data_IF_864319646627
#
_entry.id   IF_864319646627
#
_cell.length_a   1.000
_cell.length_b   1.000
_cell.length_c   1.000
_cell.angle_alpha   90.00
_cell.angle_beta   90.00
_cell.angle_gamma   90.00
#
_symmetry.space_group_name_H-M   'P 1'
#
loop_
_entity.id
_entity.type
_entity.pdbx_description
1 polymer ?
#
# COMPACT_ATOMS: atom_id res chain seq x y z
N UNK A 1 10.00 9.97 11.25
CA UNK A 1 9.58 10.25 9.75
C UNK A 1 11.19 9.68 9.34
N UNK A 2 12.26 10.11 9.82
CA UNK A 2 13.67 9.79 9.25
C UNK A 2 14.16 8.09 9.65
N UNK A 3 13.64 7.57 10.71
CA UNK A 3 14.20 6.21 10.65
C UNK A 3 13.64 5.21 9.73
N UNK A 4 12.70 5.77 8.72
CA UNK A 4 12.21 5.43 7.42
C UNK A 4 13.57 5.01 6.33
N UNK A 5 14.27 5.65 6.93
CA UNK A 5 15.50 6.00 5.74
C UNK A 5 16.82 4.58 5.56
N UNK A 6 16.00 3.36 5.61
CA UNK A 6 16.80 2.51 5.72
C UNK A 6 16.98 2.73 4.19
N UNK A 7 18.13 3.38 4.09
CA UNK A 7 18.75 2.89 2.24
C UNK A 7 19.26 1.47 2.19
N UNK A 8 18.00 0.84 1.47
CA UNK A 8 17.95 -0.33 0.65
C UNK A 8 19.14 0.14 -0.35
N UNK A 9 20.52 -0.37 -0.27
CA UNK A 9 21.74 -0.18 -1.27
C UNK A 9 20.70 -0.19 -2.60
N UNK A 10 21.18 1.05 -2.69
CA UNK A 10 20.65 1.72 -4.08
C UNK A 10 21.39 1.02 -5.36
N UNK A 11 20.83 -0.24 -5.74
CA UNK A 11 21.29 -0.56 -6.67
C UNK A 11 21.01 0.12 -8.00
N UNK A 12 22.50 0.82 -9.03
CA UNK A 12 22.00 1.48 -9.69
C UNK A 12 21.54 0.05 -11.03
N UNK A 13 20.10 0.64 -11.00
CA UNK A 13 19.69 -0.46 -12.45
C UNK A 13 20.12 0.40 -13.93
N UNK A 14 21.56 -0.47 -14.58
CA UNK A 14 22.05 -0.11 -16.07
C UNK A 14 20.96 -0.23 -16.42
N UNK A 15 19.99 0.34 -17.17
CA UNK A 15 19.26 0.19 -18.56
C UNK A 15 19.80 0.83 -19.67
N UNK A 16 19.63 0.53 -20.81
CA UNK A 16 20.18 0.62 -21.89
C UNK A 16 19.86 2.27 -22.63
N UNK A 17 19.06 3.22 -21.60
CA UNK A 17 18.50 4.52 -21.56
C UNK A 17 19.01 5.80 -21.00
N UNK A 18 20.05 4.86 -19.50
CA UNK A 18 20.55 5.76 -18.96
C UNK A 18 20.20 5.59 -17.18
N UNK A 19 20.85 6.22 -16.24
CA UNK A 19 20.94 6.35 -14.87
C UNK A 19 19.67 6.22 -14.27
N UNK A 20 19.28 5.45 -13.57
CA UNK A 20 18.15 5.95 -12.44
C UNK A 20 18.87 5.57 -10.92
N UNK A 21 18.53 6.88 -10.35
CA UNK A 21 18.98 7.46 -8.69
C UNK A 21 17.40 7.24 -8.34
N UNK A 22 16.73 5.96 -7.65
CA UNK A 22 15.75 5.82 -7.13
C UNK A 22 15.83 6.41 -5.28
N UNK A 23 15.04 7.85 -5.34
CA UNK A 23 15.37 8.51 -4.27
C UNK A 23 13.62 8.33 -3.42
N UNK A 24 13.80 7.33 -2.26
CA UNK A 24 12.10 6.96 -1.50
C UNK A 24 12.40 8.36 -0.53
N UNK A 25 11.16 9.06 -1.16
CA UNK A 25 10.26 9.80 -0.41
C UNK A 25 9.05 9.63 0.05
N UNK A 26 8.20 9.29 1.06
CA UNK A 26 6.79 8.59 1.32
C UNK A 26 5.98 10.15 1.25
N UNK A 27 5.47 10.12 0.45
CA UNK A 27 4.19 10.88 0.31
C UNK A 27 2.35 10.54 0.53
N UNK A 28 1.88 10.51 1.00
CA UNK A 28 0.21 9.94 1.50
C UNK A 28 -0.76 10.31 1.27
N UNK A 29 -1.22 10.00 -0.26
CA UNK A 29 -3.17 9.92 -0.02
C UNK A 29 -3.37 8.42 -1.06
N UNK A 30 -3.77 7.54 0.16
CA UNK A 30 -3.58 5.80 -0.43
C UNK A 30 -4.33 5.25 0.65
N UNK A 31 -5.72 4.36 -0.14
CA UNK A 31 -5.83 3.85 0.85
C UNK A 31 -5.28 2.70 2.21
N UNK A 32 -5.82 2.50 3.23
CA UNK A 32 -5.49 1.49 4.05
C UNK A 32 -6.29 -0.06 4.60
N UNK A 33 -5.03 -0.41 4.57
CA UNK A 33 -5.75 -2.23 4.45
C UNK A 33 -5.02 -2.39 6.34
N UNK A 34 -5.99 -3.01 6.55
CA UNK A 34 -5.48 -3.84 8.14
C UNK A 34 -5.96 -5.51 8.05
N UNK A 35 -5.12 -6.38 8.16
CA UNK A 35 -5.94 -8.03 8.49
C UNK A 35 -5.00 -8.54 9.68
N UNK A 36 -5.88 -8.99 10.24
CA UNK A 36 -5.85 -10.48 11.33
C UNK A 36 -6.42 -11.99 11.18
N UNK A 37 -5.45 -12.73 11.73
CA UNK A 37 -5.49 -14.17 11.49
C UNK A 37 -5.32 -14.76 12.68
N UNK A 38 -6.01 -15.23 13.60
CA UNK A 38 -5.12 -16.04 15.31
C UNK A 38 -6.59 -15.76 16.39
N UNK A 39 -5.64 -16.05 17.85
CA UNK A 39 -6.13 -16.39 18.37
C UNK A 39 -6.82 -14.87 19.32
N UNK A 40 -7.03 -14.07 18.93
CA UNK A 40 -7.35 -13.01 19.63
C UNK A 40 -8.46 -11.83 18.96
N UNK A 41 -8.81 -10.84 19.91
CA UNK A 41 -9.90 -10.18 19.36
C UNK A 41 -9.56 -8.96 18.23
N UNK A 42 -9.90 -9.69 16.85
CA UNK A 42 -9.52 -9.03 15.79
C UNK A 42 -10.70 -7.39 15.58
N UNK A 43 -11.19 -7.62 16.37
CA UNK A 43 -11.53 -6.21 16.20
C UNK A 43 -10.89 -4.90 16.96
N UNK A 44 -10.41 -5.28 18.12
CA UNK A 44 -9.84 -4.30 18.62
C UNK A 44 -8.15 -3.98 17.86
N UNK A 45 -7.81 -5.20 17.22
CA UNK A 45 -6.55 -4.62 16.36
C UNK A 45 -6.55 -4.28 15.08
N UNK A 46 -7.26 -4.47 14.57
CA UNK A 46 -8.49 -3.89 12.96
C UNK A 46 -8.65 -2.28 13.24
N UNK A 47 -8.93 -2.13 14.76
CA UNK A 47 -9.35 -0.60 15.12
C UNK A 47 -7.79 0.24 15.09
N UNK A 48 -6.90 -0.25 16.03
CA UNK A 48 -5.28 0.32 16.62
C UNK A 48 -4.79 -0.06 15.12
N UNK A 49 -5.39 -0.30 13.91
CA UNK A 49 -4.32 -0.56 12.91
C UNK A 49 -4.97 0.46 12.07
N UNK A 50 -6.30 0.71 11.60
CA UNK A 50 -6.83 1.48 10.85
C UNK A 50 -6.72 2.90 11.49
N UNK A 51 -6.83 3.17 12.41
CA UNK A 51 -6.25 4.34 13.38
C UNK A 51 -4.73 4.90 13.03
N UNK A 52 -4.17 4.06 13.03
CA UNK A 52 -2.30 4.34 12.26
C UNK A 52 -2.24 4.97 11.30
N UNK A 53 -3.66 4.34 10.09
CA UNK A 53 -3.70 4.65 8.68
C UNK A 53 -4.42 5.71 8.32
N UNK A 54 -5.36 6.39 9.02
CA UNK A 54 -6.31 7.32 9.28
C UNK A 54 -5.49 8.76 8.11
N UNK A 55 -4.07 8.55 8.99
CA UNK A 55 -3.49 10.07 7.73
C UNK A 55 -3.06 10.11 6.76
N UNK A 56 -3.64 8.57 6.12
CA UNK A 56 -3.27 8.23 4.66
C UNK A 56 -4.03 8.65 3.99
N UNK A 57 -5.53 9.27 4.71
CA UNK A 57 -7.01 9.94 3.77
C UNK A 57 -8.01 9.18 4.33
N UNK A 58 -9.05 9.27 4.39
CA UNK A 58 -10.21 8.98 4.60
C UNK A 58 -11.51 9.40 4.20
N UNK A 59 -12.27 8.79 3.69
CA UNK A 59 -13.88 9.46 3.33
C UNK A 59 -14.75 8.25 4.15
N UNK A 60 -14.44 6.93 3.95
CA UNK A 60 -14.77 6.34 4.87
C UNK A 60 -14.09 5.28 5.59
N UNK A 61 -14.81 4.15 5.96
CA UNK A 61 -14.01 3.22 6.49
C UNK A 61 -14.99 1.94 6.87
N UNK A 62 -14.48 0.72 7.16
CA UNK A 62 -14.50 -0.51 7.49
C UNK A 62 -14.49 -1.45 8.14
N UNK A 63 -14.80 -2.44 8.65
CA UNK A 63 -14.17 -3.62 9.00
C UNK A 63 -15.42 -4.79 8.63
N UNK A 64 -14.66 -5.95 8.63
CA UNK A 64 -15.45 -7.08 8.81
C UNK A 64 -14.91 -8.09 9.68
N UNK A 65 -15.20 -8.86 10.68
CA UNK A 65 -14.70 -9.98 11.23
C UNK A 65 -15.22 -11.54 11.72
N UNK A 66 -15.12 -12.22 11.45
CA UNK A 66 -15.57 -13.78 11.91
C UNK A 66 -15.11 -14.14 12.55
N UNK A 67 -15.80 -15.50 13.31
CA UNK A 67 -15.23 -16.73 14.38
C UNK A 67 -15.92 -17.84 13.37
N UNK A 68 -15.70 -17.93 12.40
CA UNK A 68 -16.25 -18.93 11.29
C UNK A 68 -17.66 -19.61 11.47
N UNK A 69 -18.57 -18.73 13.03
CA UNK A 69 -19.91 -19.22 12.90
C UNK A 69 -20.99 -17.58 13.03
N UNK A 70 -20.33 -17.02 13.29
CA UNK A 70 -20.93 -15.63 13.60
C UNK A 70 -19.71 -14.63 12.94
N UNK A 71 -20.51 -13.62 12.28
CA UNK A 71 -19.61 -12.31 11.41
C UNK A 71 -20.38 -11.31 11.26
N UNK A 72 -19.73 -9.87 11.62
CA UNK A 72 -19.68 -8.72 11.47
C UNK A 72 -19.55 -7.89 10.51
N UNK A 73 -20.05 -7.64 9.78
CA UNK A 73 -19.67 -6.32 8.61
C UNK A 73 -20.18 -4.66 8.89
N UNK A 74 -19.36 -4.08 9.53
CA UNK A 74 -19.51 -2.68 10.00
C UNK A 74 -18.97 -1.95 9.03
N UNK A 75 -19.55 -0.48 8.49
CA UNK A 75 -19.40 0.37 7.69
C UNK A 75 -19.68 1.77 8.14
N UNK A 76 -18.87 2.67 8.23
CA UNK A 76 -19.53 4.43 8.05
C UNK A 76 -18.45 5.23 7.09
N UNK A 77 -19.43 6.13 6.30
CA UNK A 77 -18.67 7.19 5.81
C UNK A 77 -18.21 7.99 7.25
N UNK A 78 -17.52 8.94 6.92
CA UNK A 78 -16.37 9.90 7.98
C UNK A 78 -14.98 8.84 8.55
N UNK A 79 -14.42 9.26 9.43
CA UNK A 79 -13.67 9.22 10.25
C UNK A 79 -13.14 7.59 11.02
N UNK A 80 -12.72 7.03 11.28
CA UNK A 80 -12.24 6.12 12.39
C UNK A 80 -12.95 6.45 13.26
N UNK A 81 -13.31 7.12 13.96
CA UNK A 81 -13.63 7.67 15.09
C UNK A 81 -15.40 7.80 15.18
N UNK A 82 -15.85 7.33 13.57
CA UNK A 82 -17.19 7.40 13.26
C UNK A 82 -17.60 6.08 12.93
N UNK A 83 -16.91 5.22 12.43
CA UNK A 83 -16.72 3.95 12.36
C UNK A 83 -16.71 3.33 14.25
N UNK A 84 -15.81 3.67 14.88
CA UNK A 84 -15.78 3.30 15.98
C UNK A 84 -17.09 3.39 17.07
N UNK A 85 -17.92 4.53 16.90
CA UNK A 85 -18.83 4.46 17.23
C UNK A 85 -20.21 3.59 17.10
N UNK A 86 -20.25 3.21 15.51
CA UNK A 86 -21.21 2.36 15.23
C UNK A 86 -20.86 0.71 15.90
N UNK A 87 -19.44 0.33 16.11
CA UNK A 87 -18.65 -1.10 16.99
C UNK A 87 -19.84 -1.09 18.03
N UNK A 88 -20.59 -2.02 18.50
CA UNK A 88 -21.06 -2.62 19.59
C UNK A 88 -19.78 -3.60 20.39
N UNK A 89 -20.13 -4.12 21.86
CA UNK A 89 -19.50 -4.68 22.53
C UNK A 89 -19.69 -6.10 22.15
N UNK A 90 -20.28 -6.36 21.47
CA UNK A 90 -20.87 -7.90 20.93
C UNK A 90 -20.22 -7.99 19.65
N UNK A 91 -18.82 -6.80 19.24
CA UNK A 91 -18.25 -7.33 17.52
C UNK A 91 -16.99 -7.89 18.22
N UNK A 92 -17.43 -9.11 18.12
CA UNK A 92 -16.04 -10.00 18.19
C UNK A 92 -15.65 -10.83 17.25
N UNK A 93 -14.42 -11.49 16.82
CA UNK A 93 -14.15 -12.23 16.18
C UNK A 93 -12.44 -12.61 16.27
N UNK A 94 -11.86 -13.77 15.62
CA UNK A 94 -10.36 -14.49 15.40
C UNK A 94 -9.67 -13.75 14.53
N UNK A 95 -10.98 -13.57 13.17
CA UNK A 95 -9.98 -13.04 11.80
C UNK A 95 -11.20 -11.84 11.39
N UNK A 96 -10.19 -11.03 10.63
CA UNK A 96 -10.75 -10.15 10.50
C UNK A 96 -10.05 -9.46 9.27
N UNK A 97 -10.94 -8.02 9.05
CA UNK A 97 -9.64 -7.46 8.07
C UNK A 97 -10.93 -6.02 7.95
N UNK A 98 -10.05 -5.05 7.48
CA UNK A 98 -10.33 -3.45 7.28
C UNK A 98 -9.82 -3.20 6.79
N UNK A 99 -10.43 -1.35 6.18
CA UNK A 99 -10.11 -0.81 5.53
C UNK A 99 -10.56 0.96 5.80
N UNK A 100 -9.75 1.53 5.43
CA UNK A 100 -9.66 2.90 5.64
C UNK A 100 -9.83 3.09 4.11
N UNK A 101 -11.02 4.09 3.15
CA UNK A 101 -11.12 4.43 2.28
C UNK A 101 -10.87 5.88 1.85
N UNK A 102 -9.89 6.44 0.71
CA UNK A 102 -10.14 7.26 0.04
C UNK A 102 -10.25 7.10 -1.38
N UNK A 103 -11.72 7.92 -1.82
CA UNK A 103 -12.48 7.40 -3.06
C UNK A 103 -12.07 7.50 -4.30
N UNK A 104 -11.54 6.69 -5.12
CA UNK A 104 -10.93 6.61 -6.72
C UNK A 104 -12.72 6.27 -7.66
N UNK A 105 -13.23 5.54 -7.05
CA UNK A 105 -14.77 5.16 -7.61
C UNK A 105 -15.99 5.13 -6.80
N UNK A 106 -16.63 5.98 -7.48
CA UNK A 106 -18.27 6.24 -6.45
C UNK A 106 -17.42 7.12 -5.64
N UNK A 107 -19.02 8.20 -5.27
CA UNK A 107 -19.16 8.89 -3.73
C UNK A 107 -18.86 8.26 -2.51
N UNK A 108 -17.80 8.68 -1.93
CA UNK A 108 -18.14 8.08 -0.35
C UNK A 108 -20.14 8.31 0.05
N UNK A 109 -20.22 6.99 0.62
CA UNK A 109 -21.54 6.24 1.25
C UNK A 109 -21.18 4.94 1.54
N UNK A 110 -21.70 4.32 2.83
CA UNK A 110 -21.77 3.27 3.30
C UNK A 110 -21.38 2.20 2.13
N UNK A 111 -22.15 2.28 1.24
CA UNK A 111 -22.48 1.18 0.08
C UNK A 111 -21.21 0.95 -0.48
N UNK A 112 -20.05 2.07 -0.52
CA UNK A 112 -19.10 2.16 -1.97
C UNK A 112 -17.92 2.35 -0.52
N UNK A 113 -17.91 2.04 0.53
CA UNK A 113 -17.00 1.59 1.72
C UNK A 113 -16.72 0.71 1.39
N UNK A 114 -15.42 0.08 2.08
CA UNK A 114 -14.72 -0.95 2.34
C UNK A 114 -15.21 -2.13 3.61
N UNK A 115 -15.06 -3.21 3.67
CA UNK A 115 -15.10 -4.18 2.72
C UNK A 115 -16.44 -4.20 2.10
N UNK A 116 -16.26 -5.28 1.02
CA UNK A 116 -17.25 -5.61 -0.25
C UNK A 116 -17.18 -6.78 0.24
N UNK A 117 -18.61 -7.68 0.03
CA UNK A 117 -19.41 -8.98 -0.18
C UNK A 117 -19.91 -9.37 -1.44
N UNK A 118 -19.53 -10.81 -1.70
CA UNK A 118 -20.44 -11.66 -2.58
C UNK A 118 -21.40 -11.26 -3.19
N UNK A 119 -22.45 -11.79 -3.90
CA UNK A 119 -23.73 -12.00 -4.23
C UNK A 119 -24.45 -12.80 -2.84
N UNK A 120 -23.46 -13.50 -2.42
CA UNK A 120 -24.03 -13.97 -1.31
C UNK A 120 -24.46 -13.51 -0.15
N UNK A 121 -22.87 -12.97 0.35
CA UNK A 121 -22.52 -12.08 1.64
C UNK A 121 -21.29 -13.43 2.19
N UNK A 122 -21.13 -14.35 1.10
CA UNK A 122 -20.12 -15.24 2.02
C UNK A 122 -18.64 -14.35 2.06
N UNK A 123 -18.45 -14.13 0.89
CA UNK A 123 -17.10 -13.74 0.40
C UNK A 123 -16.60 -12.28 0.88
N UNK A 124 -15.42 -11.92 1.49
CA UNK A 124 -15.78 -10.89 1.99
C UNK A 124 -14.28 -10.10 1.57
N UNK A 125 -14.62 -8.69 0.97
CA UNK A 125 -12.69 -8.48 -0.48
C UNK A 125 -12.70 -6.76 0.89
N UNK A 126 -11.45 -6.48 0.91
CA UNK A 126 -11.05 -4.96 1.03
C UNK A 126 -9.90 -5.39 -0.36
N UNK A 127 -9.86 -3.53 -1.22
CA UNK A 127 -9.16 -3.56 -1.98
C UNK A 127 -8.63 -1.85 -2.00
N UNK A 128 -6.98 -2.40 -2.10
CA UNK A 128 -6.22 -0.44 -2.36
C UNK A 128 -5.51 -0.47 -4.07
N UNK A 129 -6.06 0.23 -4.57
CA UNK A 129 -5.73 0.40 -6.32
C UNK A 129 -6.61 0.17 -7.08
N UNK A 130 -6.84 0.13 -8.28
CA UNK A 130 -7.72 0.60 -9.50
C UNK A 130 -7.96 -0.63 -10.31
N UNK A 131 -8.78 -1.30 -10.48
CA UNK A 131 -9.17 -2.22 -11.33
C UNK A 131 -9.63 -1.76 -12.76
N UNK A 132 -8.71 -2.07 -13.69
CA UNK A 132 -8.90 -0.95 -14.78
C UNK A 132 -10.09 -2.01 -16.17
N UNK A 133 -10.78 -3.21 -16.07
CA UNK A 133 -10.84 -3.94 -17.03
C UNK A 133 -12.35 -4.48 -15.98
N UNK A 134 -12.89 -3.61 -14.83
CA UNK A 134 -13.62 -4.01 -14.67
C UNK A 134 -15.40 -4.18 -15.06
N UNK A 135 -15.46 -2.87 -15.91
CA UNK A 135 -16.41 -3.16 -16.46
C UNK A 135 -16.69 -4.16 -17.48
N UNK A 136 -15.28 -4.63 -18.05
CA UNK A 136 -15.68 -6.18 -18.84
C UNK A 136 -15.84 -7.34 -17.85
N UNK A 137 -15.32 -7.25 -17.15
CA UNK A 137 -15.47 -8.50 -16.18
C UNK A 137 -16.95 -8.37 -15.50
N UNK A 138 -17.65 -7.01 -15.59
CA UNK A 138 -19.15 -7.31 -15.43
C UNK A 138 -20.03 -7.28 -15.77
N UNK A 139 -19.62 -7.12 -17.45
CA UNK A 139 -20.20 -7.70 -18.77
C UNK A 139 -20.33 -8.77 -19.25
N UNK A 140 -19.51 -9.57 -18.99
CA UNK A 140 -18.93 -11.00 -19.71
C UNK A 140 -19.17 -11.84 -18.46
N UNK A 141 -18.89 -11.67 -17.10
CA UNK A 141 -19.27 -12.82 -15.81
C UNK A 141 -20.20 -12.81 -14.96
N UNK A 142 -20.79 -11.17 -14.90
CA UNK A 142 -21.74 -10.90 -13.71
C UNK A 142 -22.98 -10.06 -14.31
N UNK A 143 -23.64 -10.96 -15.55
CA UNK A 143 -24.88 -10.61 -15.86
C UNK A 143 -26.01 -11.50 -14.97
N UNK A 144 -26.82 -10.40 -14.25
CA UNK A 144 -27.81 -10.86 -13.05
C UNK A 144 -27.16 -10.56 -12.02
N UNK A 145 -26.08 -10.29 -11.37
CA UNK A 145 -25.60 -10.21 -10.35
C UNK A 145 -26.11 -8.76 -10.32
N UNK A 146 -26.34 -8.48 -8.11
CA UNK A 146 -26.97 -7.39 -7.73
C UNK A 146 -26.13 -6.37 -6.90
N UNK A 147 -25.89 -5.10 -7.28
CA UNK A 147 -24.59 -4.23 -6.89
C UNK A 147 -25.19 -2.95 -6.04
N UNK A 148 -24.57 -3.61 -5.00
CA UNK A 148 -25.18 -2.14 -3.91
C UNK A 148 -24.46 -0.95 -3.84
N UNK A 149 -23.14 -0.71 -4.41
CA UNK A 149 -22.16 -0.13 -4.18
C UNK A 149 -22.11 0.15 -6.02
N UNK A 150 -20.94 1.38 -6.40
CA UNK A 150 -20.31 1.56 -7.70
C UNK A 150 -18.78 1.08 -8.03
N UNK A 151 -18.21 0.66 -7.21
CA UNK A 151 -16.69 0.06 -6.66
C UNK A 151 -16.38 -1.09 -7.92
N UNK A 152 -15.19 -0.82 -7.93
CA UNK A 152 -14.33 -2.10 -9.20
C UNK A 152 -14.41 -3.21 -8.17
N UNK A 153 -13.71 -2.73 -6.94
CA UNK A 153 -14.26 -4.17 -5.75
C UNK A 153 -14.86 -4.77 -5.47
N UNK A 154 -16.26 -4.18 -5.58
CA UNK A 154 -17.68 -4.91 -5.33
C UNK A 154 -17.43 -5.93 -6.17
N UNK A 155 -17.24 -5.80 -7.65
CA UNK A 155 -16.65 -6.43 -9.07
C UNK A 155 -16.19 -7.60 -8.54
N UNK A 156 -14.89 -7.16 -8.14
CA UNK A 156 -14.08 -8.53 -7.81
C UNK A 156 -14.66 -9.61 -7.06
N UNK A 157 -15.05 -9.45 -6.21
CA UNK A 157 -15.47 -9.61 -4.97
C UNK A 157 -16.51 -10.54 -5.54
N UNK A 158 -17.10 -10.20 -6.49
CA UNK A 158 -18.39 -11.14 -7.33
C UNK A 158 -17.97 -12.17 -8.21
N UNK A 159 -16.97 -11.53 -8.90
CA UNK A 159 -16.36 -12.66 -9.61
C UNK A 159 -15.42 -13.50 -9.01
N UNK A 160 -15.18 -13.02 -8.05
CA UNK A 160 -14.45 -14.15 -7.10
C UNK A 160 -15.68 -15.07 -6.45
N UNK A 161 -16.63 -14.89 -5.75
CA UNK A 161 -18.03 -14.98 -5.45
C UNK A 161 -18.48 -16.17 -6.19
N UNK A 162 -18.98 -15.84 -7.80
CA UNK A 162 -19.13 -16.53 -8.86
C UNK A 162 -18.18 -17.90 -9.26
N UNK A 163 -17.43 -18.17 -9.07
CA UNK A 163 -16.27 -19.23 -9.53
C UNK A 163 -16.18 -20.19 -8.03
N UNK A 164 -16.68 -19.08 -7.14
CA UNK A 164 -16.67 -20.70 -5.54
C UNK A 164 -17.87 -21.13 -5.52
N UNK A 165 -18.85 -20.29 -5.46
CA UNK A 165 -20.36 -20.63 -5.64
C UNK A 165 -20.74 -21.15 -6.31
N UNK A 166 -20.81 -20.63 -7.92
CA UNK A 166 -21.58 -21.13 -8.68
C UNK A 166 -21.43 -22.64 -9.79
N UNK A 167 -19.84 -22.12 -9.55
CA UNK A 167 -19.11 -23.31 -10.24
C UNK A 167 -18.80 -24.61 -9.45
N UNK A 168 -18.75 -23.96 -8.13
CA UNK A 168 -18.02 -25.14 -7.02
C UNK A 168 -16.56 -24.99 -7.20
N UNK A 169 -15.84 -24.41 -7.00
CA UNK A 169 -13.87 -24.20 -6.98
C UNK A 169 -13.94 -23.65 -5.49
N UNK A 170 -12.99 -24.27 -4.66
CA UNK A 170 -12.33 -23.99 -3.69
C UNK A 170 -12.04 -22.41 -3.89
N UNK A 171 -12.33 -21.77 -2.18
CA UNK A 171 -12.04 -20.44 -2.22
C UNK A 171 -11.06 -20.00 -3.17
N UNK A 172 -9.60 -20.53 -2.50
CA UNK A 172 -8.01 -20.44 -3.15
C UNK A 172 -8.78 -20.73 -5.05
N UNK A 173 -8.80 -21.44 -5.38
CA UNK A 173 -9.11 -21.66 -6.83
C UNK A 173 -9.75 -20.74 -7.22
N UNK A 174 -10.95 -20.12 -6.67
CA UNK A 174 -11.66 -19.23 -7.41
C UNK A 174 -11.10 -17.88 -7.58
N UNK A 175 -10.17 -17.62 -6.23
CA UNK A 175 -9.44 -16.16 -5.84
C UNK A 175 -7.95 -16.75 -7.37
N UNK A 176 -7.50 -17.48 -7.12
CA UNK A 176 -6.23 -17.64 -8.81
C UNK A 176 -6.97 -17.37 -9.97
N UNK A 177 -7.94 -17.90 -10.10
CA UNK A 177 -8.68 -17.89 -11.47
C UNK A 177 -8.92 -16.81 -11.70
N UNK A 178 -9.72 -15.58 -10.40
CA UNK A 178 -9.95 -14.51 -10.61
C UNK A 178 -8.78 -13.41 -11.18
N UNK A 179 -7.83 -13.30 -10.83
CA UNK A 179 -6.44 -12.68 -10.63
C UNK A 179 -5.96 -12.92 -11.86
N UNK A 180 -6.35 -14.05 -12.77
CA UNK A 180 -5.74 -14.12 -13.91
C UNK A 180 -6.54 -13.24 -15.22
N UNK A 181 -7.39 -12.89 -14.56
CA UNK A 181 -8.79 -12.01 -15.25
C UNK A 181 -8.57 -10.64 -15.31
N UNK A 182 -8.70 -10.31 -13.94
CA UNK A 182 -8.66 -9.18 -13.27
C UNK A 182 -6.85 -8.17 -14.04
N UNK A 183 -7.06 -7.04 -14.52
CA UNK A 183 -5.89 -5.61 -14.81
C UNK A 183 -5.99 -4.71 -13.94
N UNK A 184 -5.07 -3.98 -13.89
CA UNK A 184 -4.51 -2.72 -13.03
C UNK A 184 -3.99 -3.52 -11.98
N UNK A 185 -3.97 -2.05 -10.65
CA UNK A 185 -2.52 -2.33 -9.60
C UNK A 185 -3.99 -2.54 -8.69
N UNK A 186 -3.60 -3.41 -7.48
CA UNK A 186 -4.33 -4.29 -6.56
C UNK A 186 -3.62 -4.49 -5.61
N UNK A 187 -3.91 -3.86 -3.98
CA UNK A 187 -3.63 -4.95 -3.37
C UNK A 187 -4.87 -5.58 -2.85
N UNK A 188 -5.36 -7.23 -2.30
CA UNK A 188 -6.48 -7.75 -1.68
C UNK A 188 -6.20 -8.02 -0.79
N UNK A 189 -7.16 -8.32 0.69
CA UNK A 189 -6.93 -9.34 1.43
C UNK A 189 -8.86 -9.53 1.41
N UNK A 190 -9.00 -11.49 1.24
CA UNK A 190 -9.75 -11.55 0.97
C UNK A 190 -10.27 -13.02 1.99
N UNK A 191 -11.52 -12.88 2.74
CA UNK A 191 -12.34 -13.64 3.79
C UNK A 191 -13.40 -14.67 3.24
N UNK A 192 -13.59 -15.77 3.92
CA UNK A 192 -14.44 -16.44 4.11
C UNK A 192 -15.29 -15.94 5.27
N UNK A 193 -16.81 -16.03 5.23
CA UNK A 193 -17.33 -15.78 6.74
C UNK A 193 -17.54 -16.99 7.27
N UNK A 194 -17.56 -17.86 6.36
CA UNK A 194 -18.11 -19.58 7.39
C UNK A 194 -16.00 -20.43 7.54
N UNK A 195 -15.08 -19.33 7.24
CA UNK A 195 -13.57 -19.75 7.73
C UNK A 195 -12.98 -18.71 8.58
N UNK A 196 -12.73 -18.53 9.67
CA UNK A 196 -12.38 -17.95 10.35
C UNK A 196 -10.38 -18.67 10.81
N UNK A 197 -10.04 -19.49 9.98
CA UNK A 197 -8.47 -20.00 10.09
C UNK A 197 -7.62 -19.33 8.85
N UNK A 198 -8.07 -18.71 7.74
CA UNK A 198 -7.23 -17.95 6.64
C UNK A 198 -7.72 -16.76 6.25
N UNK A 199 -6.57 -15.92 6.03
CA UNK A 199 -7.10 -15.03 4.78
C UNK A 199 -6.14 -15.14 3.41
N UNK A 200 -6.88 -14.96 2.63
CA UNK A 200 -5.97 -14.95 1.36
C UNK A 200 -5.61 -13.39 0.56
N UNK A 201 -4.40 -13.41 0.43
CA UNK A 201 -4.05 -12.02 0.04
C UNK A 201 -3.22 -12.25 -1.42
N UNK A 202 -3.98 -11.12 -2.06
CA UNK A 202 -2.41 -11.17 -3.30
C UNK A 202 -2.41 -9.75 -3.46
N UNK A 203 -1.47 -9.41 -4.37
CA UNK A 203 -0.58 -7.85 -4.78
C UNK A 203 -0.56 -7.77 -6.15
N UNK A 204 -0.30 -6.74 -6.80
CA UNK A 204 -0.02 -6.24 -7.76
C UNK A 204 0.14 -4.28 -7.88
N UNK A 205 1.34 -4.09 -7.78
CA UNK A 205 1.62 -2.93 -7.75
C UNK A 205 1.05 -1.69 -6.96
N UNK A 206 0.38 -2.14 -5.67
CA UNK A 206 0.06 -1.83 -4.47
C UNK A 206 0.56 -1.94 -3.69
N UNK A 207 1.02 -1.48 -2.61
CA UNK A 207 1.78 -1.55 -1.32
C UNK A 207 1.22 -3.00 -0.74
N UNK A 208 1.51 -3.71 0.09
CA UNK A 208 1.37 -4.98 1.03
C UNK A 208 2.19 -5.93 1.81
N UNK A 209 2.23 -6.41 3.20
CA UNK A 209 2.96 -7.26 3.55
C UNK A 209 2.21 -7.62 5.05
N UNK A 210 2.89 -9.27 5.07
CA UNK A 210 2.46 -9.90 6.52
C UNK A 210 3.51 -9.55 7.57
N UNK A 211 2.59 -9.16 8.68
CA UNK A 211 3.41 -9.02 10.02
C UNK A 211 3.05 -10.52 10.92
N UNK A 212 4.69 -10.84 11.12
CA UNK A 212 4.40 -12.62 11.75
C UNK A 212 4.18 -12.04 13.25
N UNK A 213 3.70 -12.85 14.47
CA UNK A 213 3.13 -12.66 15.52
C UNK A 213 2.71 -14.09 15.76
N UNK A 214 2.91 -14.00 17.12
CA UNK A 214 3.06 -15.61 18.11
C UNK A 214 1.59 -15.98 18.21
N UNK A 215 1.03 -16.93 17.59
CA UNK A 215 -0.68 -17.61 17.78
C UNK A 215 -1.26 -16.26 16.64
N UNK A 216 -0.82 -15.86 16.05
CA UNK A 216 -1.30 -14.76 15.12
C UNK A 216 -0.63 -14.40 13.89
N UNK A 217 -1.39 -13.72 12.88
CA UNK A 217 -0.53 -13.32 11.53
C UNK A 217 -1.85 -11.81 11.05
N UNK A 218 -0.89 -11.16 10.95
CA UNK A 218 -1.42 -9.73 10.71
C UNK A 218 -1.11 -9.54 8.86
N UNK A 219 -1.94 -8.69 8.38
CA UNK A 219 -1.84 -8.56 6.89
C UNK A 219 -1.85 -7.01 6.91
N UNK A 220 -0.87 -6.05 6.62
CA UNK A 220 -1.48 -4.68 6.15
C UNK A 220 -0.75 -4.30 4.69
N UNK A 221 -1.13 -2.91 4.78
CA UNK A 221 -0.58 -1.49 3.50
C UNK A 221 0.75 -1.02 4.24
N UNK A 222 0.92 -1.28 5.48
CA UNK A 222 1.85 -0.31 5.99
C UNK A 222 1.98 -0.66 7.38
N UNK A 223 3.58 -1.08 7.88
CA UNK A 223 3.82 -1.71 8.97
C UNK A 223 3.59 -0.64 9.63
N UNK A 224 3.43 0.14 9.75
CA UNK A 224 3.08 1.39 11.50
C UNK A 224 1.61 1.16 11.63
N UNK A 225 1.19 0.07 10.86
CA UNK A 225 -0.20 -0.38 11.31
C UNK A 225 -0.44 -1.10 12.64
N UNK A 226 0.94 -2.43 12.32
CA UNK A 226 1.03 -3.36 12.86
C UNK A 226 2.58 -3.47 13.73
N UNK A 227 3.19 -1.97 13.91
CA UNK A 227 4.29 -2.32 14.54
C UNK A 227 4.64 -2.37 16.44
N UNK A 228 2.99 -1.93 16.25
CA UNK A 228 2.89 -2.60 18.27
C UNK A 228 2.51 -3.89 18.29
N UNK A 229 2.16 -4.45 17.65
CA UNK A 229 1.84 -5.87 17.64
C UNK A 229 3.20 -6.89 17.32
N UNK A 230 3.77 -6.20 16.00
CA UNK A 230 5.06 -7.04 15.58
C UNK A 230 6.06 -6.33 14.82
N UNK A 231 7.10 -6.89 14.96
CA UNK A 231 8.43 -6.25 14.66
C UNK A 231 8.94 -6.64 13.30
N UNK A 232 8.04 -8.00 13.61
CA UNK A 232 8.77 -9.26 11.86
C UNK A 232 8.06 -8.94 11.08
N UNK A 233 8.10 -8.84 9.73
CA UNK A 233 7.76 -8.51 8.18
C UNK A 233 7.98 -9.37 7.01
N UNK A 234 7.42 -9.59 6.46
CA UNK A 234 7.28 -10.75 5.27
C UNK A 234 7.32 -9.62 4.15
N UNK A 235 7.77 -9.13 2.75
CA UNK A 235 7.04 -8.97 1.99
C UNK A 235 6.46 -9.55 0.76
N UNK A 236 5.29 -9.17 0.08
CA UNK A 236 4.73 -9.79 -1.10
C UNK A 236 5.17 -9.18 -1.74
N UNK A 237 5.79 -9.62 -3.27
CA UNK A 237 6.10 -9.44 -4.11
C UNK A 237 4.60 -9.37 -5.36
N UNK A 238 5.00 -8.56 -6.27
CA UNK A 238 4.10 -8.34 -7.07
C UNK A 238 3.71 -9.56 -8.12
N UNK A 239 2.36 -9.98 -8.43
CA UNK A 239 1.83 -11.40 -8.65
C UNK A 239 1.87 -12.26 -8.52
N UNK A 240 2.04 -12.48 -6.72
CA UNK A 240 1.64 -13.00 -5.14
C UNK A 240 0.63 -13.34 -4.67
N UNK A 241 0.25 -14.50 -4.52
CA UNK A 241 -1.23 -15.06 -3.49
C UNK A 241 -0.06 -15.51 -2.24
N UNK A 242 -0.77 -14.94 -1.06
CA UNK A 242 -0.63 -15.51 0.02
C UNK A 242 -1.36 -16.23 1.16
N UNK A 243 -1.39 -17.14 1.53
CA UNK A 243 -2.43 -17.62 2.17
C UNK A 243 -1.70 -17.17 3.53
N UNK A 244 -2.91 -16.74 4.49
CA UNK A 244 -1.82 -16.34 5.74
C UNK A 244 -3.30 -17.42 7.18
N UNK A 245 -1.85 -17.97 8.00
CA UNK A 245 -3.54 -18.72 9.10
C UNK A 245 -2.50 -17.85 10.35
N UNK A 246 -2.82 -18.35 11.01
CA UNK A 246 -2.24 -17.86 12.93
C UNK A 246 -0.89 -18.32 12.89
N UNK A 247 -0.41 -19.43 12.36
CA UNK A 247 0.71 -20.11 12.32
C UNK A 247 1.72 -20.68 11.28
N UNK A 248 1.21 -20.50 10.36
CA UNK A 248 1.70 -20.37 8.78
C UNK A 248 1.37 -19.43 7.61
N UNK A 249 2.71 -18.84 7.45
CA UNK A 249 2.46 -18.02 5.79
C UNK A 249 3.03 -19.09 4.74
N UNK A 250 1.98 -18.81 3.91
CA UNK A 250 2.99 -20.02 2.28
C UNK A 250 2.33 -18.69 1.51
N UNK A 251 3.17 -18.56 0.83
CA UNK A 251 3.58 -17.61 -0.84
C UNK A 251 3.41 -18.56 -1.60
N UNK A 252 2.57 -18.61 -2.70
CA UNK A 252 2.60 -18.97 -4.10
C UNK A 252 2.65 -18.00 -5.21
N UNK A 253 3.06 -18.52 -6.60
CA UNK A 253 2.83 -17.41 -7.85
C UNK A 253 1.21 -17.73 -8.13
N UNK A 254 0.69 -17.10 -9.21
CA UNK A 254 -0.69 -17.52 -9.53
C UNK A 254 -1.06 -18.77 -10.07
N UNK A 255 -0.01 -19.55 -10.60
CA UNK A 255 -0.22 -21.09 -11.35
C UNK A 255 -0.46 -21.79 -9.64
N UNK A 256 -0.13 -21.51 -8.57
CA UNK A 256 -0.03 -22.34 -7.45
C UNK A 256 1.63 -23.10 -7.17
N UNK A 257 2.38 -22.33 -7.71
CA UNK A 257 3.83 -22.94 -7.22
C UNK A 257 4.55 -22.10 -5.70
N UNK A 258 4.59 -23.01 -5.04
CA UNK A 258 5.31 -22.11 -3.55
C UNK A 258 6.24 -21.12 -3.74
N UNK A 259 6.54 -20.20 -3.40
CA UNK A 259 7.32 -19.27 -3.38
C UNK A 259 8.19 -19.23 -1.50
N UNK A 260 9.69 -18.91 -2.38
CA UNK A 260 10.49 -19.09 -0.37
C UNK A 260 10.65 -17.37 -0.31
N UNK A 261 9.86 -16.95 1.09
CA UNK A 261 10.81 -15.46 1.32
C UNK A 261 10.85 -15.44 2.83
N UNK A 262 11.74 -14.75 2.72
CA UNK A 262 12.51 -14.18 4.19
C UNK A 262 11.52 -13.14 4.64
N UNK A 263 11.25 -13.49 5.94
CA UNK A 263 11.65 -11.84 6.78
C UNK A 263 12.69 -11.10 7.23
N UNK A 264 12.03 -10.05 7.79
CA UNK A 264 13.07 -8.79 8.73
C UNK A 264 12.64 -8.28 9.56
N UNK A 265 13.27 -7.76 10.87
CA UNK A 265 13.00 -7.24 11.67
C UNK A 265 12.75 -5.70 11.32
N UNK A 266 11.97 -5.36 11.42
CA UNK A 266 11.72 -3.80 11.07
C UNK A 266 12.12 -2.98 12.52
N UNK A 267 13.32 -1.91 12.27
CA UNK A 267 13.41 -1.17 13.62
C UNK A 267 13.00 0.38 13.16
N UNK A 268 11.99 0.63 13.98
CA UNK A 268 10.99 1.41 14.15
C UNK A 268 11.09 1.73 15.72
N UNK A 269 11.11 3.09 16.16
CA UNK A 269 10.80 3.78 16.96
C UNK A 269 9.25 4.18 17.04
N UNK A 270 8.80 3.63 18.56
CA UNK A 270 7.34 3.89 18.52
C UNK A 270 7.09 5.12 18.99
N UNK A 271 8.03 5.93 19.09
CA UNK A 271 8.14 7.20 19.56
C UNK A 271 7.30 8.54 18.88
N UNK A 272 8.24 7.69 17.43
CA UNK A 272 8.32 8.66 16.17
C UNK A 272 6.98 8.50 15.46
N UNK A 273 5.84 7.37 15.94
CA UNK A 273 4.51 7.42 15.08
C UNK A 273 3.98 8.27 15.84
N UNK A 274 4.14 8.52 16.95
CA UNK A 274 2.45 8.93 17.79
C UNK A 274 2.63 10.53 16.69
N UNK A 275 1.16 10.71 16.59
CA UNK A 275 0.78 12.52 16.66
C UNK A 275 1.31 13.24 17.65
N UNK A 276 1.65 12.85 18.98
CA UNK A 276 2.23 13.54 20.05
C UNK A 276 0.71 14.68 20.52
N UNK A 277 1.92 15.98 20.87
CA UNK A 277 -0.01 16.67 21.44
C UNK A 277 -0.01 17.71 20.16
N UNK A 278 0.20 17.31 19.29
CA UNK A 278 0.28 18.49 17.89
C UNK A 278 -1.79 17.74 17.46
N UNK A 279 -2.74 18.67 16.48
CA UNK A 279 -3.94 18.57 16.40
C UNK A 279 -4.05 17.41 14.88
N UNK A 280 -2.64 17.81 14.18
CA UNK A 280 -2.74 17.45 13.40
C UNK A 280 -1.32 17.07 12.90
N UNK A 281 -1.20 15.61 11.96
CA UNK A 281 0.43 15.38 11.61
C UNK A 281 0.78 16.28 10.73
N UNK A 282 -0.01 16.92 9.92
CA UNK A 282 1.13 17.84 9.24
C UNK A 282 1.67 18.48 9.74
N UNK A 283 0.84 19.35 10.90
CA UNK A 283 1.49 20.44 11.63
C UNK A 283 2.77 19.64 12.43
N UNK A 284 2.74 18.51 13.17
CA UNK A 284 3.96 18.08 13.59
C UNK A 284 5.41 17.90 12.39
N UNK A 285 4.62 17.62 11.03
CA UNK A 285 6.01 17.37 10.51
C UNK A 285 6.25 18.30 9.88
N UNK A 286 5.55 19.52 9.72
CA UNK A 286 5.96 21.26 9.52
C UNK A 286 7.00 21.73 10.72
N UNK A 287 6.53 21.03 11.89
CA UNK A 287 7.44 21.90 13.31
C UNK A 287 8.87 20.86 13.39
N UNK A 288 9.08 19.34 13.16
CA UNK A 288 9.85 18.64 13.07
C UNK A 288 10.63 18.63 11.57
N UNK A 289 10.51 19.46 10.66
CA UNK A 289 11.29 19.86 9.67
C UNK A 289 12.94 19.91 10.00
N UNK A 290 13.52 21.47 11.06
CA UNK A 290 14.65 21.76 11.20
C UNK A 290 15.24 20.44 11.88
N UNK A 291 14.89 20.06 12.79
CA UNK A 291 15.34 18.17 13.39
C UNK A 291 15.68 17.58 12.57
N UNK A 292 14.47 16.87 11.53
CA UNK A 292 14.82 16.26 10.30
C UNK A 292 16.05 17.22 9.40
N UNK A 293 16.31 18.10 8.89
CA UNK A 293 17.00 18.43 8.57
C UNK A 293 18.64 18.49 9.16
N UNK A 294 18.45 18.38 10.38
CA UNK A 294 20.02 18.29 11.10
C UNK A 294 20.45 16.83 11.27
N UNK A 295 19.10 16.26 11.27
CA UNK A 295 19.71 14.50 11.25
C UNK A 295 20.32 13.96 10.08
N UNK A 296 19.47 14.68 8.89
CA UNK A 296 19.71 14.35 7.42
C UNK A 296 21.58 14.88 7.15
N UNK A 297 21.81 16.23 7.26
CA UNK A 297 23.28 16.24 7.35
C UNK A 297 23.82 15.84 8.64
N UNK A 298 23.79 15.19 9.46
CA UNK A 298 24.74 14.12 10.38
C UNK A 298 24.71 12.83 9.59
N UNK A 299 23.90 12.26 8.99
CA UNK A 299 23.84 10.98 8.69
C UNK A 299 24.91 11.06 7.52
N UNK A 300 24.64 12.41 6.67
CA UNK A 300 25.45 12.25 5.05
C UNK A 300 27.07 12.95 5.75
N UNK A 301 27.23 13.43 6.88
CA UNK A 301 29.02 13.90 7.08
C UNK A 301 29.48 12.85 7.93
N UNK A 302 30.97 12.80 7.74
CA UNK A 302 32.13 12.90 8.28
C UNK A 302 31.92 13.17 9.63
N UNK A 303 33.25 12.83 10.15
CA UNK A 303 33.61 13.52 11.35
C UNK A 303 34.45 14.82 10.86
N UNK A 304 34.60 14.95 10.24
CA UNK A 304 35.70 16.60 9.46
C UNK A 304 34.10 17.22 9.04
N UNK A 305 32.81 16.76 8.88
CA UNK A 305 31.79 17.63 8.27
C UNK A 305 32.09 17.54 6.88
N UNK A 306 32.62 16.69 6.15
CA UNK A 306 32.15 16.53 4.86
C UNK A 306 31.34 15.75 4.50
N UNK A 307 30.58 16.00 3.40
CA UNK A 307 29.51 15.26 2.99
C UNK A 307 29.84 13.94 2.53
N UNK A 308 29.25 12.88 2.53
CA UNK A 308 29.91 11.36 2.25
C UNK A 308 28.48 10.94 1.29
N UNK A 309 28.91 11.09 0.29
CA UNK A 309 27.49 10.47 -0.84
C UNK A 309 28.10 9.66 -1.82
N UNK A 310 27.24 8.64 -1.89
CA UNK A 310 28.00 7.27 -2.92
C UNK A 310 28.50 8.12 -3.93
N UNK A 311 29.93 6.75 -4.19
CA UNK A 311 30.55 7.96 -5.92
C UNK A 311 29.81 7.89 -6.73
N UNK A 312 29.20 6.36 -7.07
CA UNK A 312 28.41 6.23 -8.01
C UNK A 312 27.35 7.30 -8.05
N UNK A 313 26.62 8.20 -7.32
CA UNK A 313 25.64 9.00 -7.87
C UNK A 313 26.13 10.27 -8.03
N UNK A 314 27.44 10.49 -7.47
CA UNK A 314 28.17 11.53 -7.68
C UNK A 314 29.01 11.62 -8.69
N UNK A 315 29.20 10.68 -9.54
CA UNK A 315 29.68 10.11 -11.01
C UNK A 315 28.65 10.21 -12.34
N UNK A 316 27.19 9.69 -11.86
CA UNK A 316 25.75 10.08 -12.35
C UNK A 316 25.48 11.33 -12.75
N UNK A 317 25.55 12.28 -11.67
CA UNK A 317 25.43 13.58 -12.04
C UNK A 317 26.66 14.22 -12.92
N UNK A 318 27.67 13.69 -12.32
CA UNK A 318 28.89 14.69 -13.52
C UNK A 318 28.52 14.06 -14.64
N UNK A 319 28.36 13.20 -15.08
CA UNK A 319 28.78 12.61 -16.98
C UNK A 319 26.78 12.55 -17.04
N UNK A 320 26.06 13.18 -16.45
CA UNK A 320 24.33 13.63 -16.86
C UNK A 320 24.38 14.68 -18.17
N UNK A 321 23.89 15.04 -18.95
CA UNK A 321 24.02 16.12 -19.61
C UNK A 321 22.31 16.64 -19.45
N UNK A 322 21.62 16.20 -18.33
CA UNK A 322 20.55 16.51 -18.09
C UNK A 322 19.67 15.93 -17.33
N UNK A 323 19.24 16.33 -16.08
CA UNK A 323 18.26 15.49 -14.85
C UNK A 323 17.07 15.92 -14.88
N UNK A 324 16.69 14.83 -14.81
CA UNK A 324 15.14 14.65 -14.77
C UNK A 324 13.85 14.59 -13.79
N UNK A 325 13.64 15.16 -12.86
CA UNK A 325 12.72 14.68 -11.74
C UNK A 325 11.63 14.79 -11.96
N UNK A 326 11.21 13.56 -11.70
CA UNK A 326 9.99 13.35 -11.94
C UNK A 326 8.86 12.35 -10.78
N UNK A 327 8.11 13.17 -10.25
CA UNK A 327 6.90 13.26 -9.32
C UNK A 327 5.72 13.31 -9.13
N UNK A 328 4.99 12.90 -8.16
CA UNK A 328 3.25 13.29 -8.09
C UNK A 328 3.02 14.21 -6.90
N UNK A 329 1.95 14.89 -7.38
CA UNK A 329 1.88 16.08 -5.54
C UNK A 329 2.67 16.68 -5.13
N UNK A 330 2.96 16.64 -3.85
CA UNK A 330 3.84 17.58 -3.31
C UNK A 330 5.40 17.27 -3.31
N UNK A 331 5.23 16.10 -3.58
CA UNK A 331 7.27 15.33 -3.88
C UNK A 331 7.33 16.37 -5.49
N UNK A 332 6.44 16.73 -6.56
CA UNK A 332 7.03 17.11 -7.24
C UNK A 332 6.85 18.77 -7.04
N UNK A 333 6.13 19.35 -6.07
CA UNK A 333 6.33 20.32 -5.50
C UNK A 333 7.65 20.56 -4.73
N UNK A 334 8.42 19.77 -4.29
CA UNK A 334 9.46 19.33 -3.75
C UNK A 334 10.80 19.59 -4.69
N UNK A 335 10.39 18.33 -6.05
CA UNK A 335 11.05 18.69 -7.21
C UNK A 335 11.27 20.15 -7.96
N UNK A 336 10.38 20.76 -7.53
CA UNK A 336 9.98 22.27 -8.22
C UNK A 336 11.03 23.30 -7.57
N UNK A 337 10.91 23.29 -6.09
CA UNK A 337 11.86 24.16 -5.07
C UNK A 337 13.06 23.88 -5.55
N UNK A 338 13.28 22.69 -5.61
CA UNK A 338 14.74 21.90 -5.85
C UNK A 338 15.21 22.42 -7.42
N UNK A 339 14.85 22.20 -8.14
CA UNK A 339 15.50 23.17 -9.59
C UNK A 339 16.46 23.95 -9.77
N UNK A 340 15.98 24.79 -9.52
CA UNK A 340 17.19 25.96 -9.48
C UNK A 340 18.58 25.67 -8.77
N UNK A 341 18.40 25.38 -7.80
CA UNK A 341 19.50 24.93 -6.80
C UNK A 341 20.08 23.93 -7.70
N UNK A 342 19.76 22.78 -7.90
CA UNK A 342 20.06 21.80 -8.62
C UNK A 342 21.27 22.09 -9.87
N UNK A 343 20.32 23.17 -10.59
CA UNK A 343 21.00 23.53 -11.94
C UNK A 343 22.59 24.91 -11.88
N UNK A 344 21.97 25.19 -10.51
CA UNK A 344 23.24 25.98 -10.21
C UNK A 344 24.67 25.31 -9.21
N UNK A 345 24.07 24.56 -8.60
CA UNK A 345 25.31 23.53 -7.96
C UNK A 345 25.96 22.57 -9.16
N UNK A 346 25.38 22.15 -9.99
CA UNK A 346 26.07 20.95 -11.54
C UNK A 346 25.91 21.47 -12.52
N UNK A 347 25.57 22.80 -12.64
CA UNK A 347 25.63 23.56 -14.44
C UNK A 347 25.00 22.09 -15.24
N UNK A 348 23.86 21.68 -14.96
CA UNK A 348 23.63 20.59 -15.55
C UNK A 348 22.13 21.10 -15.84
N UNK A 349 21.28 20.69 -17.02
CA UNK A 349 19.84 21.68 -17.24
C UNK A 349 18.95 20.51 -16.18
N UNK A 350 17.65 20.84 -15.60
CA UNK A 350 16.64 20.39 -14.66
C UNK A 350 15.62 20.43 -15.26
N UNK A 351 14.87 18.96 -15.73
CA UNK A 351 13.65 19.34 -16.20
C UNK A 351 12.33 18.60 -15.44
N UNK A 352 11.20 19.21 -15.17
CA UNK A 352 10.59 18.12 -14.25
C UNK A 352 9.42 17.57 -14.94
N UNK A 353 8.90 16.67 -14.22
CA UNK A 353 7.82 15.82 -15.30
C UNK A 353 7.30 15.23 -14.04
N UNK A 354 5.39 15.27 -14.47
CA UNK A 354 4.76 14.73 -13.48
C UNK A 354 4.18 13.31 -13.59
N UNK A 355 4.27 12.52 -13.25
CA UNK A 355 4.85 11.04 -13.37
C UNK A 355 3.31 10.49 -14.35
N UNK A 356 2.28 11.07 -13.96
CA UNK A 356 0.87 10.32 -14.13
C UNK A 356 1.36 10.88 -15.91
N UNK A 357 1.74 12.03 -16.22
CA UNK A 357 2.21 12.82 -17.50
C UNK A 357 2.87 11.74 -18.47
N UNK A 358 4.24 11.55 -17.88
CA UNK A 358 5.21 10.92 -18.34
C UNK A 358 5.60 9.55 -18.16
N UNK A 359 4.34 8.40 -17.58
CA UNK A 359 3.93 7.24 -17.73
C UNK A 359 3.37 7.39 -18.67
N UNK A 360 2.66 7.84 -19.78
CA UNK A 360 1.43 8.07 -21.18
C UNK A 360 2.80 8.93 -21.74
N UNK A 361 3.41 9.81 -22.03
CA UNK A 361 3.83 10.19 -23.00
C UNK A 361 5.54 10.53 -22.35
N UNK A 362 6.50 10.03 -22.60
CA UNK A 362 7.70 10.67 -22.42
C UNK A 362 8.31 11.45 -23.20
N UNK A 363 8.81 12.43 -22.83
CA UNK A 363 9.57 13.28 -23.93
C UNK A 363 10.86 13.09 -24.26
N UNK A 364 11.05 13.94 -25.10
CA UNK A 364 12.36 13.36 -25.84
C UNK A 364 13.58 13.19 -25.00
N UNK A 365 13.86 12.41 -24.28
CA UNK A 365 15.43 12.40 -23.87
C UNK A 365 16.52 13.21 -24.10
N UNK A 366 17.69 13.51 -23.64
CA UNK A 366 18.80 13.96 -23.42
C UNK A 366 19.60 12.93 -23.79
N UNK A 367 20.90 12.97 -24.16
CA UNK A 367 21.95 11.34 -24.43
C UNK A 367 22.22 10.79 -23.40
N UNK A 368 22.48 11.59 -22.22
CA UNK A 368 23.01 11.17 -20.86
C UNK A 368 21.67 11.92 -19.86
N UNK A 369 20.61 11.13 -19.68
CA UNK A 369 19.69 11.41 -19.13
C UNK A 369 19.87 10.75 -17.23
N UNK A 370 19.88 11.99 -16.75
CA UNK A 370 19.94 11.18 -15.74
C UNK A 370 18.06 11.43 -14.86
N UNK A 371 17.86 10.30 -14.19
CA UNK A 371 16.74 10.84 -13.65
C UNK A 371 16.49 10.58 -11.72
N UNK A 372 15.63 11.35 -11.93
CA UNK A 372 15.67 11.71 -10.14
C UNK A 372 14.13 10.97 -9.62
N UNK A 373 13.43 10.15 -9.47
CA UNK A 373 12.13 9.54 -8.68
C UNK A 373 11.59 9.92 -7.20
N UNK A 374 11.21 11.16 -6.96
CA UNK A 374 10.53 11.22 -5.63
C UNK A 374 9.44 10.62 -5.13
N UNK A 375 9.23 9.85 -4.61
CA UNK A 375 8.68 9.37 -4.09
C UNK A 375 8.49 9.26 -2.63
N UNK A 376 7.14 9.10 -1.21
CA UNK A 376 7.14 8.71 -0.41
C UNK A 376 7.26 7.45 -0.13
N UNK A 377 6.58 6.61 -0.37
CA UNK A 377 5.88 5.43 -0.14
C UNK A 377 7.21 4.49 -1.39
N UNK A 378 7.71 4.49 -2.13
CA UNK A 378 8.39 3.92 -3.34
C UNK A 378 7.82 3.34 -4.35
N UNK A 379 6.42 3.23 -3.94
CA UNK A 379 5.14 2.41 -4.91
C UNK A 379 3.90 3.52 -5.16
N UNK A 380 4.35 4.84 -5.69
CA UNK A 380 3.22 5.72 -6.11
C UNK A 380 3.41 4.82 -7.85
N UNK A 381 1.97 4.99 -7.46
CA UNK A 381 2.05 3.67 -9.64
C UNK A 381 2.60 4.39 -10.23
N UNK A 382 1.80 5.77 -10.80
CA UNK A 382 2.73 6.52 -11.54
C UNK A 382 3.97 6.62 -12.03
N UNK A 383 5.06 6.86 -10.89
CA UNK A 383 5.78 6.53 -10.69
C UNK A 383 6.61 5.53 -10.85
N UNK A 384 5.86 4.54 -10.97
CA UNK A 384 6.35 3.09 -11.36
C UNK A 384 6.31 2.94 -12.85
N UNK A 385 5.10 3.26 -13.16
CA UNK A 385 5.04 3.51 -15.11
C UNK A 385 5.92 3.97 -15.68
N UNK A 386 6.76 4.68 -14.78
CA UNK A 386 7.51 5.74 -15.76
C UNK A 386 9.15 4.80 -16.18
#
# INVERSE_FOLDING_TARGET
LLEFWNFKKTIPILNKKGWFLRLEIRSNVMCGIVGVVGNRNATDILMQGLEKLEYRGYDSAGIFVTTGKTSSLIKSVGRIADLHAKIGIDVAGTTGIGHTRWATHGKPSENNAHPHTSQTGRFVLVHNGVIENYLDIKNTYLAGHDFKGQTDTEIAVHLIGKFAEEEGLSLLEAFKKALHIIRGSYAFALVDSEDADVIYVAKNKSPLLVGLGEGYNMVCSDAMAMIRETSQFMEIHDQELVIVRKDSVEVQDYDGHTLERESYTAELDLSDIGKGTYPYYMLKEIDEQPTVMRKLINTYSDENQQMVVDPEIVKAVQEADRIYIIAAGTSYNAGYASKTMLEELTDTPVELGIASEWGYAMPLLSKKPMFILLSQSGETADSRQV
#
